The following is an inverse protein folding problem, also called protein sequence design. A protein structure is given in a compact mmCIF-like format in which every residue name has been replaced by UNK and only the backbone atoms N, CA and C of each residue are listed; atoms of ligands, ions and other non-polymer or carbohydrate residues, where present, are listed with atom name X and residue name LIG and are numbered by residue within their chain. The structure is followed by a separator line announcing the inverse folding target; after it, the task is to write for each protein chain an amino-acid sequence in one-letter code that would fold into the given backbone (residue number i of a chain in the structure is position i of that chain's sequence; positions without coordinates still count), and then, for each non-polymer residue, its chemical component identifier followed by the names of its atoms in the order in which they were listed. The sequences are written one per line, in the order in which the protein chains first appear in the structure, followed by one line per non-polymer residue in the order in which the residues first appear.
data_IF_633647536872
#
_entry.id   IF_633647536872
#
_cell.length_a   1.000
_cell.length_b   1.000
_cell.length_c   1.000
_cell.angle_alpha   90.00
_cell.angle_beta   90.00
_cell.angle_gamma   90.00
#
_symmetry.space_group_name_H-M   'P 1'
#
loop_
_entity.id
_entity.type
_entity.pdbx_description
1 polymer ?
#
# COMPACT_ATOMS: atom_id res chain seq x y z
N UNK A 1 6.50 11.53 14.29
CA UNK A 1 5.63 11.37 12.84
C UNK A 1 4.36 10.70 12.66
N UNK A 2 2.74 11.15 12.72
CA UNK A 2 1.52 10.16 12.16
C UNK A 2 1.01 10.64 11.18
N UNK A 3 0.55 10.27 9.99
CA UNK A 3 -0.42 10.66 9.25
C UNK A 3 -1.69 10.46 9.86
N UNK A 4 -2.43 11.49 9.86
CA UNK A 4 -4.23 11.56 9.99
C UNK A 4 -5.24 11.81 9.12
N UNK A 5 -5.75 10.34 8.68
CA UNK A 5 -6.82 10.67 7.36
C UNK A 5 -6.31 8.91 6.64
N UNK A 6 -7.85 8.44 6.18
CA UNK A 6 -7.94 7.22 5.66
C UNK A 6 -8.94 7.85 4.19
N UNK A 7 -8.29 7.57 3.32
CA UNK A 7 -9.24 7.88 2.04
C UNK A 7 -10.11 6.85 1.19
N UNK A 8 -11.33 6.75 2.43
CA UNK A 8 -12.95 5.65 1.91
C UNK A 8 -13.43 6.49 0.91
N UNK A 9 -13.68 7.25 0.19
CA UNK A 9 -14.51 7.91 -0.54
C UNK A 9 -14.76 7.33 -1.78
N UNK A 10 -13.45 6.92 -2.88
CA UNK A 10 -13.06 6.75 -4.29
C UNK A 10 -12.54 5.34 -3.97
N UNK A 11 -12.23 4.83 -2.60
CA UNK A 11 -11.33 3.62 -3.05
C UNK A 11 -12.04 2.36 -1.80
N UNK A 12 -11.92 1.10 -2.30
CA UNK A 12 -12.75 0.23 -1.75
C UNK A 12 -11.93 -1.06 -1.36
N UNK A 13 -12.20 -1.66 -0.59
CA UNK A 13 -10.65 -2.88 0.23
C UNK A 13 -9.54 -2.32 0.26
N UNK A 14 -9.01 -1.09 0.76
CA UNK A 14 -7.64 -0.94 1.06
C UNK A 14 -7.50 -0.82 2.59
N UNK A 15 -7.89 -1.80 3.89
CA UNK A 15 -7.17 -1.87 5.20
C UNK A 15 -7.22 -3.22 5.21
N UNK A 16 -6.26 -4.03 5.69
CA UNK A 16 -6.24 -5.35 5.73
C UNK A 16 -5.31 -5.28 7.10
N UNK A 17 -5.43 -6.19 7.72
CA UNK A 17 -4.45 -7.10 8.95
C UNK A 17 -3.35 -7.39 8.19
N UNK A 18 -2.51 -7.27 9.10
CA UNK A 18 -1.27 -7.87 8.31
C UNK A 18 -1.21 -9.56 9.35
N UNK A 19 -0.37 -10.47 8.78
CA UNK A 19 -0.06 -11.71 9.41
C UNK A 19 0.08 -11.58 10.77
N UNK A 20 0.60 -10.89 11.41
CA UNK A 20 0.63 -10.51 13.08
C UNK A 20 -0.63 -10.54 13.97
N UNK A 21 -1.44 -10.16 13.04
CA UNK A 21 -2.80 -9.68 13.40
C UNK A 21 -2.86 -8.34 14.25
N UNK A 22 -1.66 -7.87 14.60
CA UNK A 22 -1.37 -6.44 15.72
C UNK A 22 -1.59 -5.18 14.93
N UNK A 23 -0.73 -5.84 13.01
CA UNK A 23 -0.69 -4.29 12.19
C UNK A 23 -2.09 -4.54 11.21
N UNK A 24 -2.19 -3.35 11.00
CA UNK A 24 -3.14 -2.66 9.89
C UNK A 24 -2.44 -1.79 8.54
N UNK A 25 -2.29 -2.53 7.66
CA UNK A 25 -2.03 -1.72 6.29
C UNK A 25 -3.35 -0.48 5.86
N UNK A 26 -3.00 0.47 5.42
CA UNK A 26 -3.67 1.48 4.69
C UNK A 26 -3.12 2.55 3.94
N UNK A 27 -3.47 2.61 2.63
CA UNK A 27 -2.69 3.93 1.81
C UNK A 27 -3.53 5.43 2.43
N UNK A 28 -2.71 6.64 2.45
CA UNK A 28 -2.68 8.04 2.45
C UNK A 28 -1.60 8.68 1.50
N UNK A 29 -2.76 9.42 0.44
CA UNK A 29 -2.07 9.93 -0.46
C UNK A 29 -1.06 8.76 -1.28
N UNK A 30 0.42 9.19 -1.60
CA UNK A 30 1.23 9.01 -2.30
C UNK A 30 1.75 7.64 -1.28
N UNK A 31 1.27 7.69 0.21
CA UNK A 31 2.16 6.91 1.14
C UNK A 31 1.64 5.75 1.87
N UNK A 32 1.91 3.66 1.87
CA UNK A 32 1.66 3.09 2.30
C UNK A 32 1.63 3.54 3.88
N UNK A 33 0.79 3.48 4.44
CA UNK A 33 1.01 3.67 6.44
C UNK A 33 1.19 1.76 7.00
N UNK A 34 1.58 1.36 7.67
CA UNK A 34 1.43 0.27 8.77
C UNK A 34 1.75 0.65 9.78
N UNK A 35 0.13 0.11 10.27
CA UNK A 35 0.26 0.85 11.93
C UNK A 35 0.37 -0.28 12.76
N UNK A 36 0.82 -0.46 14.24
CA UNK A 36 0.31 -1.34 15.25
C UNK A 36 0.03 -0.87 15.93
N UNK A 37 -1.40 -1.16 15.98
CA UNK A 37 -2.37 -0.31 17.07
C UNK A 37 -2.17 -0.81 18.52
N UNK A 38 -1.34 -1.75 18.89
CA UNK A 38 -1.58 -2.10 20.43
C UNK A 38 -0.63 -0.72 20.61
N UNK A 39 0.74 -0.99 19.82
CA UNK A 39 1.75 0.07 19.96
C UNK A 39 1.54 1.31 19.99
N UNK A 40 0.93 1.58 19.54
CA UNK A 40 0.41 3.06 19.03
C UNK A 40 1.25 3.60 17.52
N UNK A 41 2.70 2.82 17.38
CA UNK A 41 3.59 3.03 16.08
C UNK A 41 2.82 3.12 14.49
N UNK A 42 3.64 4.34 14.14
CA UNK A 42 3.19 4.28 12.20
C UNK A 42 4.78 3.94 11.61
N UNK A 43 4.86 3.09 10.95
CA UNK A 43 5.74 3.20 9.66
C UNK A 43 5.27 3.48 8.37
N UNK A 44 6.15 4.10 7.70
CA UNK A 44 5.89 4.26 6.32
C UNK A 44 6.74 3.52 5.16
N UNK A 45 5.97 3.45 4.07
CA UNK A 45 6.18 3.51 2.60
C UNK A 45 5.86 4.19 1.60
N UNK A 46 7.14 5.09 1.40
CA UNK A 46 7.36 6.75 0.72
C UNK A 46 7.66 6.08 -0.90
N UNK A 47 7.49 4.85 -1.45
CA UNK A 47 8.09 5.18 -2.84
C UNK A 47 7.26 5.13 -4.11
N UNK A 48 5.80 5.25 -3.71
CA UNK A 48 4.99 5.73 -4.76
C UNK A 48 5.72 7.40 -5.02
N UNK A 49 5.29 7.99 -6.38
CA UNK A 49 5.52 9.52 -6.38
C UNK A 49 4.17 10.11 -6.86
N UNK A 50 3.43 9.54 -6.84
CA UNK A 50 1.94 9.74 -6.85
C UNK A 50 0.68 9.01 -5.94
N UNK A 51 -0.76 9.85 -6.10
CA UNK A 51 -1.50 8.88 -5.48
C UNK A 51 -1.58 7.32 -5.61
N UNK A 52 -1.50 6.94 -4.41
CA UNK A 52 -2.31 5.15 -4.14
C UNK A 52 -3.93 5.23 -4.53
N UNK A 53 -3.99 4.48 -5.16
CA UNK A 53 -5.55 4.52 -5.82
C UNK A 53 -6.36 2.66 -5.68
N UNK A 54 -5.03 1.61 -5.12
CA UNK A 54 -4.92 0.76 -5.10
C UNK A 54 -4.29 0.08 -4.06
N UNK A 55 -5.14 -0.89 -3.10
CA UNK A 55 -4.22 -1.78 -2.40
C UNK A 55 -4.27 -3.46 -2.49
N UNK A 56 -3.77 -4.44 -2.21
CA UNK A 56 -4.15 -5.43 -1.96
C UNK A 56 -2.86 -6.33 -1.04
N UNK A 57 -3.18 -7.29 0.08
CA UNK A 57 -2.45 -7.94 1.02
C UNK A 57 -2.31 -9.43 0.49
N UNK A 58 -1.50 -9.76 0.37
CA UNK A 58 -0.96 -11.75 0.87
C UNK A 58 -1.11 -12.03 2.22
N UNK A 59 -2.23 -12.38 2.47
CA UNK A 59 -2.59 -13.26 4.33
C UNK A 59 -2.10 -14.36 4.12
N UNK A 60 -1.22 -15.22 3.14
CA UNK A 60 -1.38 -16.56 3.47
C UNK A 60 -0.08 -17.25 3.06
N UNK A 61 0.50 -18.15 4.37
CA UNK A 61 1.49 -19.19 4.11
C UNK A 61 2.91 -18.83 4.19
N UNK A 62 3.93 -19.05 3.79
CA UNK A 62 5.48 -18.68 4.10
C UNK A 62 6.17 -17.23 4.03
N UNK A 63 5.05 -17.01 2.72
CA UNK A 63 5.20 -15.57 2.63
C UNK A 63 3.90 -14.60 2.88
N UNK A 64 4.10 -14.12 4.34
CA UNK A 64 2.77 -13.23 4.91
C UNK A 64 3.75 -11.97 4.75
N UNK A 65 2.84 -10.76 4.80
CA UNK A 65 3.44 -9.15 4.77
C UNK A 65 3.54 -8.83 3.63
N UNK A 66 3.10 -9.51 2.58
CA UNK A 66 3.32 -8.99 1.32
C UNK A 66 2.35 -7.81 0.55
N UNK A 67 2.68 -6.74 0.14
CA UNK A 67 1.42 -5.60 -0.07
C UNK A 67 1.91 -5.38 -1.42
N UNK A 68 0.53 -5.34 -2.40
CA UNK A 68 0.68 -4.47 -3.74
C UNK A 68 -0.15 -3.58 -3.38
N UNK A 69 0.63 -2.41 -3.65
CA UNK A 69 0.07 -0.93 -3.79
C UNK A 69 0.25 -0.04 -5.37
N UNK A 70 -1.14 0.07 -5.49
CA UNK A 70 -0.94 1.01 -7.00
C UNK A 70 -0.89 2.73 -7.26
N UNK A 71 -0.05 3.13 -8.00
CA UNK A 71 -0.27 4.51 -7.86
C UNK A 71 -0.72 4.83 -9.42
N UNK A 72 -1.69 5.94 -9.33
CA UNK A 72 -2.40 6.76 -10.13
C UNK A 72 -0.91 7.89 -10.73
N UNK A 73 -1.23 8.53 -12.26
CA UNK A 73 -0.47 9.45 -13.08
C UNK A 73 -0.27 8.88 -14.32
N UNK A 74 0.44 9.61 -14.44
CA UNK A 74 1.15 9.75 -15.73
C UNK A 74 2.19 8.25 -16.30
N UNK A 75 2.63 7.96 -14.94
CA UNK A 75 3.54 6.79 -15.13
C UNK A 75 2.92 5.76 -14.13
N UNK A 76 1.66 5.40 -14.01
CA UNK A 76 1.14 4.20 -13.26
C UNK A 76 2.17 3.12 -13.09
N UNK A 77 2.29 2.92 -11.71
CA UNK A 77 3.06 2.10 -11.17
C UNK A 77 2.40 1.16 -10.27
N UNK A 78 2.89 -0.51 -10.26
CA UNK A 78 2.48 -1.29 -9.16
C UNK A 78 3.72 -1.56 -8.16
N UNK A 79 3.55 -1.40 -6.81
CA UNK A 79 5.00 -1.40 -5.92
C UNK A 79 4.31 -2.86 -4.73
N UNK A 80 5.19 -3.85 -5.37
CA UNK A 80 5.16 -5.31 -4.36
C UNK A 80 6.31 -5.16 -3.25
N UNK A 81 6.00 -5.08 -2.29
CA UNK A 81 7.27 -4.61 -1.28
C UNK A 81 6.28 -5.45 0.35
N UNK A 82 7.81 -5.42 0.96
CA UNK A 82 7.30 -6.42 2.43
C UNK A 82 7.10 -5.70 3.13
N UNK A 83 5.53 -5.69 4.24
CA UNK A 83 5.18 -4.20 4.97
C UNK A 83 6.56 -4.48 6.44
N UNK A 84 7.19 -5.56 6.80
CA UNK A 84 7.71 -5.97 7.31
C UNK A 84 9.22 -4.77 7.74
N UNK A 85 9.65 -5.28 6.68
CA UNK A 85 10.82 -4.60 6.24
C UNK A 85 11.09 -3.64 5.59
N UNK A 86 9.49 -3.26 5.02
CA UNK A 86 9.33 -2.02 4.23
C UNK A 86 9.80 -1.55 2.56
N UNK A 87 10.83 -3.13 2.34
CA UNK A 87 11.79 -3.25 1.44
C UNK A 87 10.78 -3.48 0.00
N UNK A 88 11.08 -2.66 -1.12
CA UNK A 88 10.52 -3.02 -2.20
C UNK A 88 10.60 -4.25 -2.98
N UNK A 89 10.04 -5.45 -3.36
CA UNK A 89 10.46 -6.83 -3.94
C UNK A 89 10.50 -6.60 -5.48
N UNK A 90 9.59 -5.64 -5.75
CA UNK A 90 9.49 -5.32 -7.44
C UNK A 90 8.57 -3.99 -7.47
N UNK A 91 9.00 -3.20 -8.52
CA UNK A 91 8.34 -2.57 -9.12
C UNK A 91 7.70 -2.79 -10.53
N UNK A 92 6.25 -2.65 -11.23
CA UNK A 92 5.80 -3.35 -12.26
C UNK A 92 5.06 -1.73 -12.83
N UNK A 93 6.17 -1.43 -13.82
CA UNK A 93 5.95 -0.07 -14.67
C UNK A 93 5.64 -1.10 -16.15
N UNK A 94 5.01 0.33 -16.62
CA UNK A 94 4.54 -0.30 -18.02
C UNK A 94 3.02 0.17 -18.90
N UNK A 95 2.51 0.01 -20.33
CA UNK A 95 1.32 0.80 -20.58
C UNK A 95 0.38 -0.15 -20.03
N UNK A 96 -0.03 -0.18 -19.03
CA UNK A 96 -1.38 -1.01 -18.72
C UNK A 96 -2.72 -0.30 -19.67
N UNK A 97 -3.14 -0.70 -20.43
CA UNK A 97 -4.21 -0.23 -21.75
C UNK A 97 -5.34 -0.16 -21.25
N UNK A 98 -5.58 -0.34 -19.72
CA UNK A 98 -6.63 0.66 -19.03
C UNK A 98 -6.61 2.02 -18.01
N UNK A 99 -5.09 1.94 -17.95
CA UNK A 99 -4.53 3.48 -17.05
C UNK A 99 -4.53 5.01 -17.99
N UNK A 100 -5.61 5.03 -19.01
CA UNK A 100 -5.82 6.54 -18.90
C UNK A 100 -7.38 6.78 -19.09
N UNK A 101 -7.79 7.93 -18.34
CA UNK A 101 -9.09 8.60 -18.43
C UNK A 101 -8.66 9.58 -20.08
N UNK A 102 -9.55 9.00 -20.69
CA UNK A 102 -9.68 9.54 -21.72
C UNK A 102 -11.43 10.51 -21.30
#
# INVERSE_FOLDING_TARGET
DHIHGYRSFDCRDNLFYLADNESIVYPAAGTCVVHHVSRGTQNFYKKHTDDIISMAVHNGGKHGNIVASGQIGENPTIHVWNAQTRETISVLSGKHKRGKFN
#
